data_IF_850078276053
#
_entry.id   IF_850078276053
#
_cell.length_a   1.000
_cell.length_b   1.000
_cell.length_c   1.000
_cell.angle_alpha   90.00
_cell.angle_beta   90.00
_cell.angle_gamma   90.00
#
_symmetry.space_group_name_H-M   'P 1'
#
loop_
_entity.id
_entity.type
_entity.pdbx_description
1 polymer ?
#
# COMPACT_ATOMS: atom_id res chain seq x y z
N UNK A 1 -5.03 3.76 -10.68
CA UNK A 1 -5.83 4.02 -9.27
C UNK A 1 -5.72 5.49 -8.96
N UNK A 2 -7.09 5.80 -8.74
CA UNK A 2 -6.85 7.14 -7.87
C UNK A 2 -6.79 7.45 -6.63
N UNK A 3 -6.95 8.74 -6.50
CA UNK A 3 -5.95 8.99 -5.10
C UNK A 3 -7.62 8.23 -4.03
N UNK A 4 -9.05 8.55 -4.50
CA UNK A 4 -9.85 8.59 -4.08
C UNK A 4 -9.51 6.54 -3.80
N UNK A 5 -9.34 5.80 -4.65
CA UNK A 5 -9.66 4.54 -4.77
C UNK A 5 -8.39 3.88 -4.02
N UNK A 6 -7.17 5.12 -3.97
CA UNK A 6 -5.67 4.52 -2.74
C UNK A 6 -6.47 4.75 -1.68
N UNK A 7 -7.48 6.01 -1.16
CA UNK A 7 -7.59 5.88 0.30
C UNK A 7 -8.42 4.77 0.67
N UNK A 8 -9.63 4.34 0.10
CA UNK A 8 -10.24 3.49 0.27
C UNK A 8 -9.69 2.19 0.21
N UNK A 9 -8.73 1.78 -0.50
CA UNK A 9 -8.02 0.15 -1.14
C UNK A 9 -7.35 0.74 0.90
N UNK A 10 -6.30 1.31 1.01
CA UNK A 10 -5.58 1.48 2.21
C UNK A 10 -6.11 0.98 3.88
N UNK A 11 -7.80 2.05 3.71
CA UNK A 11 -8.87 1.73 4.68
C UNK A 11 -8.94 0.24 4.92
N UNK A 12 -9.42 -0.55 3.42
CA UNK A 12 -9.94 -1.56 3.65
C UNK A 12 -8.63 -2.44 3.82
N UNK A 13 -7.50 -2.67 3.62
CA UNK A 13 -6.59 -3.55 4.51
C UNK A 13 -6.01 -2.90 5.73
N UNK A 14 -6.65 -1.89 6.53
CA UNK A 14 -6.21 -1.51 7.46
C UNK A 14 -5.51 -0.69 8.01
N UNK A 15 -4.55 -0.30 6.42
CA UNK A 15 -3.84 0.61 6.74
C UNK A 15 -4.34 2.56 7.23
N UNK A 16 -3.01 3.01 7.51
CA UNK A 16 -3.41 4.75 7.36
C UNK A 16 -2.31 5.31 6.66
N UNK A 17 -2.50 6.39 5.80
CA UNK A 17 -1.73 7.11 5.19
C UNK A 17 -0.15 7.21 5.92
N UNK A 18 0.01 6.96 7.31
CA UNK A 18 0.85 7.37 8.29
C UNK A 18 2.03 6.04 8.47
N UNK A 19 0.71 5.07 8.09
CA UNK A 19 1.66 3.35 8.20
C UNK A 19 1.71 2.79 6.79
N UNK A 20 0.97 3.49 5.91
CA UNK A 20 1.35 2.83 4.58
C UNK A 20 3.11 3.30 3.84
N UNK A 21 3.55 4.28 4.62
CA UNK A 21 5.21 5.36 3.75
C UNK A 21 5.90 4.12 4.73
N UNK A 22 5.70 3.54 5.90
CA UNK A 22 6.44 2.27 6.49
C UNK A 22 6.20 1.07 5.73
N UNK A 23 5.16 0.43 5.59
CA UNK A 23 4.34 -0.75 4.57
C UNK A 23 5.41 -0.35 3.01
N UNK A 24 5.48 0.53 2.57
CA UNK A 24 5.76 0.64 1.33
C UNK A 24 7.49 1.05 1.09
N UNK A 25 8.07 1.40 3.00
CA UNK A 25 9.21 1.63 2.61
C UNK A 25 9.46 2.67 1.40
N UNK A 26 8.26 3.84 1.63
CA UNK A 26 8.72 5.03 1.14
C UNK A 26 8.20 6.77 1.65
N UNK A 27 8.94 7.24 1.09
CA UNK A 27 8.68 8.85 1.87
C UNK A 27 7.44 9.06 2.28
N UNK A 28 6.98 9.72 3.34
CA UNK A 28 5.71 10.55 3.92
C UNK A 28 4.97 11.08 3.17
N UNK A 29 5.81 11.92 2.47
CA UNK A 29 5.81 13.20 0.86
C UNK A 29 5.06 12.49 0.09
N UNK A 30 5.25 11.09 -0.38
CA UNK A 30 5.25 10.69 -1.70
C UNK A 30 4.47 9.80 -1.39
N UNK A 31 3.57 9.45 -0.20
CA UNK A 31 2.16 8.56 -0.08
C UNK A 31 1.64 9.35 0.19
N UNK A 32 1.46 10.69 0.84
CA UNK A 32 0.58 11.57 0.90
C UNK A 32 0.56 11.93 -0.48
N UNK A 33 1.22 12.75 -1.16
CA UNK A 33 0.73 12.46 -2.99
C UNK A 33 0.28 11.78 -3.62
N UNK A 34 0.40 10.41 -3.39
CA UNK A 34 -0.86 9.33 -4.30
C UNK A 34 -2.15 9.77 -3.50
N UNK A 35 -2.74 10.32 -2.13
CA UNK A 35 -3.50 10.54 -2.11
C UNK A 35 -3.90 11.86 -2.45
N UNK A 36 -3.43 12.80 -2.68
CA UNK A 36 -4.10 14.28 -3.07
C UNK A 36 -4.70 14.58 -4.95
N UNK A 37 -5.32 14.77 -4.59
CA UNK A 37 -6.56 14.94 -6.00
C UNK A 37 -5.62 16.16 -7.02
N UNK A 38 -5.03 16.93 -6.62
CA UNK A 38 -4.45 18.49 -6.90
C UNK A 38 -3.08 18.22 -7.69
N UNK A 39 -2.11 16.89 -7.83
CA UNK A 39 -0.89 16.97 -8.20
C UNK A 39 -0.07 15.50 -8.57
N UNK A 40 -1.28 14.72 -9.64
CA UNK A 40 -1.05 14.01 -10.60
C UNK A 40 0.34 12.90 -10.87
N UNK A 41 0.63 12.52 -9.36
CA UNK A 41 1.46 11.13 -9.42
C UNK A 41 0.43 10.02 -9.44
N UNK A 42 0.43 9.22 -10.43
CA UNK A 42 -0.11 8.09 -10.32
C UNK A 42 0.28 7.20 -9.22
N UNK A 43 -0.50 6.39 -8.29
CA UNK A 43 0.04 5.27 -7.74
C UNK A 43 0.90 4.56 -8.33
N UNK A 44 1.69 4.14 -8.12
CA UNK A 44 2.80 2.91 -8.76
C UNK A 44 1.90 1.67 -9.11
N UNK A 45 2.18 1.18 -9.92
CA UNK A 45 1.77 -0.29 -10.15
C UNK A 45 1.61 -1.41 -9.34
N UNK A 46 2.76 -1.22 -8.99
CA UNK A 46 2.80 -2.40 -7.68
C UNK A 46 2.52 -2.26 -6.54
N UNK A 47 2.23 -0.63 -6.13
CA UNK A 47 1.50 -0.39 -4.62
C UNK A 47 -0.08 -0.71 -5.05
N UNK A 48 -0.68 -0.19 -6.11
CA UNK A 48 -1.76 -0.69 -6.36
C UNK A 48 -1.87 -1.99 -6.36
N UNK A 49 -1.42 -2.93 -7.67
CA UNK A 49 -1.59 -4.39 -7.39
C UNK A 49 -1.40 -5.20 -6.14
N UNK A 50 -0.41 -4.41 -4.86
CA UNK A 50 -0.14 -5.17 -4.20
C UNK A 50 -1.63 -4.68 -2.93
N UNK A 51 -2.13 -3.61 -3.08
CA UNK A 51 -3.54 -3.25 -2.41
C UNK A 51 -4.73 -3.94 -2.68
N UNK A 52 -4.37 -4.33 -4.01
CA UNK A 52 -5.73 -5.01 -4.20
C UNK A 52 -5.58 -6.72 -3.96
N UNK A 53 -4.22 -7.08 -4.19
CA UNK A 53 -4.49 -8.74 -3.22
C UNK A 53 -4.54 -8.65 -2.09
N UNK A 54 -4.25 -7.96 -1.19
CA UNK A 54 -4.58 -7.77 0.04
C UNK A 54 -5.79 -7.34 0.54
N UNK A 55 -6.42 -6.85 -0.14
CA UNK A 55 -8.10 -6.50 0.18
C UNK A 55 -8.42 -8.17 -0.84
N UNK A 56 -8.17 -8.59 -1.87
CA UNK A 56 -8.91 -9.99 -2.43
C UNK A 56 -8.67 -10.94 -1.17
N UNK A 57 -7.87 -11.20 -0.96
CA UNK A 57 -7.13 -12.22 -0.19
C UNK A 57 -7.80 -12.10 1.12
N UNK A 58 -8.43 -10.64 1.66
CA UNK A 58 -8.20 -10.28 3.27
C UNK A 58 -6.72 -10.50 4.02
N UNK A 59 -5.69 -10.17 3.49
CA UNK A 59 -4.58 -10.05 4.17
C UNK A 59 -4.33 -8.59 4.85
N UNK A 60 -3.93 -8.71 6.30
CA UNK A 60 -3.20 -7.41 7.08
C UNK A 60 -2.09 -7.02 6.47
N UNK A 61 -1.81 -5.71 6.77
CA UNK A 61 0.04 -5.33 6.71
C UNK A 61 0.64 -6.82 7.39
N UNK A 62 0.53 -7.01 8.72
CA UNK A 62 1.19 -8.21 9.68
C UNK A 62 1.38 -9.68 8.60
N UNK A 63 0.24 -9.73 7.96
CA UNK A 63 -0.13 -11.03 6.72
C UNK A 63 1.09 -11.01 5.97
N UNK A 64 1.10 -9.99 5.02
CA UNK A 64 1.91 -9.70 4.09
C UNK A 64 3.49 -9.66 4.63
N UNK A 65 3.88 -8.71 5.96
CA UNK A 65 5.03 -8.84 6.20
C UNK A 65 5.86 -10.01 7.04
N UNK A 66 4.98 -10.78 7.22
CA UNK A 66 5.65 -12.04 7.65
C UNK A 66 5.73 -13.03 5.86
N UNK A 67 4.75 -12.89 5.58
CA UNK A 67 4.88 -13.76 3.98
C UNK A 67 6.28 -13.37 3.37
N UNK A 68 6.55 -11.75 3.26
CA UNK A 68 7.98 -11.43 2.56
C UNK A 68 8.99 -11.80 3.95
N UNK A 69 9.19 -11.98 4.81
CA UNK A 69 10.51 -12.40 5.59
C UNK A 69 10.51 -13.78 5.05
N UNK A 70 9.47 -14.56 4.77
CA UNK A 70 9.60 -16.33 4.60
C UNK A 70 10.20 -16.28 2.81
N UNK A 71 9.81 -15.68 2.26
CA UNK A 71 10.44 -15.38 0.92
C UNK A 71 11.86 -14.87 0.90
N UNK A 72 12.27 -14.16 1.45
CA UNK A 72 13.70 -13.74 1.94
C UNK A 72 14.54 -14.32 2.82
N UNK A 73 13.85 -15.28 3.36
CA UNK A 73 14.71 -16.96 3.94
C UNK A 73 14.82 -18.13 3.20
N UNK A 74 13.80 -18.22 2.05
CA UNK A 74 14.28 -19.06 1.21
C UNK A 74 15.27 -18.59 0.29
N UNK A 75 15.29 -17.71 -0.45
CA UNK A 75 16.55 -17.40 -1.42
C UNK A 75 18.02 -17.56 -1.11
#
# INVERSE_FOLDING_TARGET
MSPAEYRAALAEVGLSLSSANKFFQADERTTRRWAADDNGKDVPRAVAITLRLMAKYKLTPEDVTVLMNEAEDAG
#
